data_IF_478731921920
#
_entry.id   IF_478731921920
#
_cell.length_a   1.000
_cell.length_b   1.000
_cell.length_c   1.000
_cell.angle_alpha   90.00
_cell.angle_beta   90.00
_cell.angle_gamma   90.00
#
_symmetry.space_group_name_H-M   'P 1'
#
loop_
_entity.id
_entity.type
_entity.pdbx_description
1 polymer ?
#
# COMPACT_ATOMS: atom_id res chain seq x y z
N UNK A 1 -24.08 -9.70 6.76
CA UNK A 1 -23.09 -8.74 7.10
C UNK A 1 -23.09 -8.02 6.08
N UNK A 2 -22.31 -6.69 5.86
CA UNK A 2 -22.22 -5.80 5.09
C UNK A 2 -21.09 -5.21 5.08
N UNK A 3 -19.67 -5.75 4.01
CA UNK A 3 -18.23 -5.30 3.77
C UNK A 3 -18.70 -3.76 2.89
N UNK A 4 -17.60 -2.75 3.58
CA UNK A 4 -17.36 -1.57 3.20
C UNK A 4 -15.99 -1.02 3.35
N UNK A 5 -15.52 -0.19 2.35
CA UNK A 5 -14.49 0.23 2.58
C UNK A 5 -14.17 2.07 2.46
N UNK A 6 -13.00 2.89 2.54
CA UNK A 6 -13.45 3.67 3.01
C UNK A 6 -12.68 4.81 1.66
N UNK A 7 -11.75 3.96 0.45
CA UNK A 7 -11.66 4.96 -0.38
C UNK A 7 -9.74 4.47 0.18
N UNK A 8 -8.98 4.92 -0.82
CA UNK A 8 -7.31 5.16 -1.02
C UNK A 8 -6.99 3.91 -1.22
N UNK A 9 -7.80 2.39 -1.80
CA UNK A 9 -7.35 1.39 -2.01
C UNK A 9 -6.15 1.04 -3.23
N UNK A 10 -6.20 2.17 -4.27
CA UNK A 10 -5.60 1.91 -5.40
C UNK A 10 -4.22 2.36 -4.79
N UNK A 11 -2.94 1.56 -5.42
CA UNK A 11 -1.71 1.85 -5.43
C UNK A 11 -1.12 2.61 -6.27
N UNK A 12 -0.02 2.93 -6.58
CA UNK A 12 1.03 3.86 -7.13
C UNK A 12 0.59 3.63 -8.53
N UNK A 13 0.31 4.56 -9.67
CA UNK A 13 -0.26 4.39 -10.93
C UNK A 13 1.23 3.82 -11.81
N UNK A 14 1.64 2.82 -11.61
CA UNK A 14 2.75 2.28 -12.19
C UNK A 14 2.06 0.89 -12.45
N UNK A 15 2.91 0.16 -13.61
CA UNK A 15 1.94 -1.32 -14.12
C UNK A 15 2.05 -2.60 -12.71
N UNK A 16 3.43 -2.12 -11.76
CA UNK A 16 2.96 -3.10 -10.72
C UNK A 16 2.03 -2.88 -9.94
N UNK A 17 1.49 -1.38 -9.75
CA UNK A 17 1.00 -0.43 -8.70
C UNK A 17 -0.56 -0.79 -9.51
N UNK A 18 -0.97 -1.29 -10.89
CA UNK A 18 -2.67 -2.20 -11.42
C UNK A 18 -2.18 -3.52 -11.15
N UNK A 19 -1.42 -4.43 -11.25
CA UNK A 19 -1.67 -6.00 -10.58
C UNK A 19 -2.05 -5.93 -8.87
N UNK A 20 -1.44 -4.70 -8.47
CA UNK A 20 -1.76 -4.96 -6.90
C UNK A 20 -3.18 -4.79 -6.60
N UNK A 21 -3.62 -3.46 -7.32
CA UNK A 21 -4.64 -2.90 -7.40
C UNK A 21 -6.12 -3.78 -8.05
N UNK A 22 -5.70 -4.59 -9.08
CA UNK A 22 -6.42 -5.32 -9.69
C UNK A 22 -6.90 -6.17 -8.45
N UNK A 23 -5.54 -7.32 -8.48
CA UNK A 23 -5.74 -8.11 -7.30
C UNK A 23 -6.97 -7.78 -6.11
N UNK A 24 -6.30 -6.60 -5.40
CA UNK A 24 -7.02 -6.00 -4.92
C UNK A 24 -8.87 -5.96 -4.85
N UNK A 25 -9.17 -4.98 -5.45
CA UNK A 25 -10.28 -4.93 -5.72
C UNK A 25 -11.16 -6.70 -6.24
N UNK A 26 -10.42 -7.17 -6.95
CA UNK A 26 -10.70 -8.71 -7.14
C UNK A 26 -11.23 -9.06 -5.82
N UNK A 27 -10.67 -9.57 -5.10
CA UNK A 27 -10.43 -9.93 -3.85
C UNK A 27 -11.76 -9.46 -2.94
N UNK A 28 -11.60 -7.78 -3.11
CA UNK A 28 -13.29 -7.08 -2.16
C UNK A 28 -14.48 -7.75 -3.04
N UNK A 29 -14.35 -7.79 -4.21
CA UNK A 29 -15.53 -8.76 -4.84
C UNK A 29 -15.79 -10.22 -4.42
N UNK A 30 -14.61 -10.98 -4.04
CA UNK A 30 -14.88 -11.96 -3.71
C UNK A 30 -15.43 -12.29 -2.36
N UNK A 31 -14.75 -11.46 -1.11
CA UNK A 31 -15.55 -10.87 0.15
C UNK A 31 -17.17 -10.50 -0.33
N UNK A 32 -17.57 -10.46 -1.20
CA UNK A 32 -18.81 -9.34 -1.13
C UNK A 32 -18.87 -8.43 -0.26
N UNK A 33 -17.83 -7.11 -0.78
CA UNK A 33 -18.12 -5.75 -0.31
C UNK A 33 -19.23 -5.26 -0.93
N UNK A 34 -19.67 -4.42 -0.39
CA UNK A 34 -21.46 -4.17 -1.15
C UNK A 34 -20.69 -2.44 -1.41
N UNK A 35 -20.51 -1.76 -1.28
CA UNK A 35 -19.79 -0.11 -1.45
C UNK A 35 -18.12 0.19 -1.38
N UNK A 36 -18.09 1.14 -1.41
CA UNK A 36 -16.55 1.70 -1.24
C UNK A 36 -16.74 3.01 -1.23
N UNK A 37 -15.96 4.08 -0.62
CA UNK A 37 -15.60 4.81 -0.77
C UNK A 37 -14.92 5.37 -1.80
N UNK A 38 -14.50 6.77 -2.13
CA UNK A 38 -13.48 6.70 -3.09
C UNK A 38 -12.32 8.20 -2.13
N UNK A 39 -11.34 7.66 -2.58
CA UNK A 39 -10.14 8.73 -2.18
C UNK A 39 -9.07 9.49 -3.19
N UNK A 40 -8.89 10.37 -3.12
CA UNK A 40 -7.74 10.89 -4.43
C UNK A 40 -6.66 10.16 -4.56
N UNK A 41 -6.36 8.88 -4.13
CA UNK A 41 -5.38 8.75 -5.01
C UNK A 41 -6.32 6.96 -5.99
N UNK A 42 -7.64 6.91 -5.49
CA UNK A 42 -8.56 6.31 -6.67
C UNK A 42 -8.60 6.73 -7.76
N UNK A 43 -8.89 8.06 -7.75
CA UNK A 43 -8.82 9.29 -8.80
C UNK A 43 -8.12 9.37 -9.47
N UNK A 44 -6.93 8.95 -9.19
CA UNK A 44 -5.14 9.75 -9.61
C UNK A 44 -5.34 9.09 -11.13
N UNK A 45 -6.19 8.13 -11.71
CA UNK A 45 -5.70 6.98 -12.90
C UNK A 45 -7.18 7.68 -13.80
N UNK A 46 -7.64 8.15 -13.00
CA UNK A 46 -8.78 9.12 -14.18
C UNK A 46 -10.33 8.34 -13.92
N UNK A 47 -11.51 8.29 -14.87
CA UNK A 47 -12.32 7.73 -14.24
C UNK A 47 -12.90 6.37 -15.29
N UNK A 48 -11.96 6.11 -16.75
CA UNK A 48 -12.18 5.04 -16.81
C UNK A 48 -11.33 3.85 -16.60
N UNK A 49 -10.45 4.24 -15.94
CA UNK A 49 -9.36 3.57 -14.84
C UNK A 49 -10.43 2.95 -14.05
N UNK A 50 -11.29 4.01 -13.11
CA UNK A 50 -11.72 3.26 -11.51
C UNK A 50 -12.96 2.82 -12.12
N UNK A 51 -13.95 3.06 -13.34
CA UNK A 51 -15.03 2.62 -13.65
C UNK A 51 -14.49 1.10 -14.27
N UNK A 52 -13.67 1.01 -14.46
CA UNK A 52 -12.93 -0.90 -15.14
C UNK A 52 -12.81 -1.35 -13.56
N UNK A 53 -12.20 -0.90 -12.78
CA UNK A 53 -12.14 -1.46 -11.71
C UNK A 53 -13.42 -1.92 -11.01
N UNK A 54 -14.42 -1.06 -10.71
CA UNK A 54 -15.83 -0.86 -10.32
C UNK A 54 -16.93 -1.90 -10.92
N UNK A 55 -16.28 -2.41 -12.27
CA UNK A 55 -16.71 -3.57 -13.34
C UNK A 55 -16.36 -4.78 -12.88
N UNK A 56 -15.16 -4.73 -12.12
CA UNK A 56 -13.96 -6.11 -11.95
C UNK A 56 -14.36 -6.12 -10.48
N UNK A 57 -14.77 -5.67 -9.90
CA UNK A 57 -15.44 -5.98 -7.85
C UNK A 57 -16.98 -6.09 -8.16
N UNK A 58 -17.37 -5.46 -8.84
CA UNK A 58 -18.77 -6.14 -9.01
C UNK A 58 -19.81 -5.47 -7.74
N UNK A 59 -19.09 -3.92 -7.32
CA UNK A 59 -19.65 -3.67 -6.11
C UNK A 59 -19.63 -2.12 -6.58
N UNK A 60 -20.35 -1.25 -5.44
CA UNK A 60 -20.87 0.27 -5.50
C UNK A 60 -19.59 0.78 -5.32
N UNK A 61 -19.24 2.10 -5.60
CA UNK A 61 -18.40 2.63 -5.79
C UNK A 61 -19.06 4.26 -5.64
N UNK A 62 -18.73 4.84 -4.29
CA UNK A 62 -19.77 6.04 -4.28
C UNK A 62 -19.10 7.39 -3.94
N UNK A 63 -19.45 8.06 -4.28
CA UNK A 63 -18.77 9.39 -3.75
C UNK A 63 -19.72 11.05 -4.17
N UNK A 64 -20.07 11.37 -2.82
CA UNK A 64 -20.71 12.69 -3.12
C UNK A 64 -20.15 14.12 -3.09
N UNK A 65 -19.18 14.30 -3.30
CA UNK A 65 -18.33 15.43 -3.18
C UNK A 65 -17.43 15.28 -4.72
N UNK A 66 -17.39 14.05 -5.20
CA UNK A 66 -16.27 14.24 -6.31
C UNK A 66 -17.91 14.68 -7.96
N UNK A 67 -17.18 16.03 -7.76
CA UNK A 67 -18.15 16.75 -9.31
C UNK A 67 -17.48 17.51 -10.16
N UNK A 68 -18.57 17.36 -11.26
CA UNK A 68 -17.63 18.41 -12.48
C UNK A 68 -17.51 19.63 -12.62
N UNK A 69 -16.56 20.34 -12.77
CA UNK A 69 -16.30 21.56 -12.08
C UNK A 69 -17.28 22.37 -12.80
N UNK A 70 -17.35 22.65 -14.28
CA UNK A 70 -18.41 23.59 -14.68
C UNK A 70 -20.10 23.77 -14.26
N UNK A 71 -20.41 22.27 -13.95
CA UNK A 71 -21.74 22.02 -13.50
C UNK A 71 -22.16 21.67 -12.26
N UNK A 72 -21.14 21.12 -11.33
CA UNK A 72 -21.53 20.99 -10.11
C UNK A 72 -22.06 19.63 -9.98
N UNK A 73 -22.72 18.62 -10.45
CA UNK A 73 -23.13 17.57 -10.70
C UNK A 73 -21.89 16.64 -10.35
N UNK A 74 -22.55 15.43 -9.56
CA UNK A 74 -21.84 14.63 -9.54
C UNK A 74 -21.35 13.45 -10.65
N UNK A 75 -20.05 13.40 -10.37
CA UNK A 75 -19.29 12.36 -11.38
C UNK A 75 -19.95 10.74 -11.23
N UNK A 76 -19.91 10.02 -9.83
CA UNK A 76 -20.35 8.87 -9.55
C UNK A 76 -21.44 9.15 -8.80
N UNK A 77 -21.84 7.77 -8.95
CA UNK A 77 -23.25 7.71 -7.86
C UNK A 77 -23.06 8.49 -6.53
N UNK A 78 -23.46 9.47 -5.79
CA UNK A 78 -23.63 9.97 -4.98
C UNK A 78 -23.73 9.06 -3.73
N UNK A 79 -24.35 8.14 -3.18
CA UNK A 79 -25.08 7.00 -2.71
C UNK A 79 -25.41 5.53 -3.29
N UNK A 80 -25.49 4.41 -2.32
CA UNK A 80 -26.53 3.55 -2.78
C UNK A 80 -26.78 3.08 -1.60
N UNK A 81 -28.19 2.62 -1.62
CA UNK A 81 -29.07 1.97 -0.31
C UNK A 81 -29.13 0.39 -0.86
N UNK A 82 -28.43 -0.51 0.04
CA UNK A 82 -28.07 -1.98 0.38
C UNK A 82 -29.24 -2.68 1.12
N UNK A 83 -30.24 -3.55 0.31
CA UNK A 83 -31.47 -3.79 1.52
C UNK A 83 -30.82 -5.23 2.27
N UNK A 84 -30.80 -5.55 3.50
CA UNK A 84 -29.97 -6.76 3.89
C UNK A 84 -31.70 -7.32 4.74
N UNK A 85 -31.67 -8.20 4.12
CA UNK A 85 -32.51 -9.29 4.46
C UNK A 85 -32.28 -9.92 5.56
N UNK A 86 -33.75 -10.42 6.63
CA UNK A 86 -32.88 -11.21 8.61
C UNK A 86 -31.71 -12.23 8.35
N UNK A 87 -31.63 -12.94 7.15
CA UNK A 87 -31.16 -14.39 7.01
C UNK A 87 -29.52 -13.55 6.81
N UNK A 88 -29.52 -12.68 6.62
CA UNK A 88 -28.04 -11.98 5.68
C UNK A 88 -27.71 -11.44 7.83
N UNK A 89 -28.71 -10.69 8.31
CA UNK A 89 -27.66 -10.53 9.83
C UNK A 89 -28.16 -11.64 10.82
N UNK A 90 -28.56 -13.04 10.67
CA UNK A 90 -28.32 -14.20 11.13
C UNK A 90 -30.02 -13.97 12.12
N UNK A 91 -30.89 -13.32 11.12
CA UNK A 91 -32.10 -13.68 11.93
C UNK A 91 -33.22 -14.46 10.94
N UNK A 92 -33.96 -15.26 11.93
CA UNK A 92 -34.52 -15.70 11.55
C UNK A 92 -35.89 -15.68 11.08
N UNK A 93 -36.59 -14.25 11.96
CA UNK A 93 -37.56 -13.22 11.42
C UNK A 93 -37.23 -11.85 11.55
N UNK A 94 -38.13 -10.81 10.72
CA UNK A 94 -38.17 -9.43 10.62
C UNK A 94 -38.03 -8.80 9.60
N UNK A 95 -38.51 -7.67 9.43
CA UNK A 95 -38.31 -7.00 8.69
C UNK A 95 -36.85 -6.35 7.69
N UNK A 96 -36.53 -6.67 6.83
CA UNK A 96 -35.67 -5.95 5.73
C UNK A 96 -35.21 -4.96 6.39
N UNK A 97 -33.52 -4.46 6.62
CA UNK A 97 -33.16 -3.19 6.92
C UNK A 97 -32.54 -2.47 5.70
N UNK A 98 -32.86 -1.37 5.39
CA UNK A 98 -32.33 -0.58 4.42
C UNK A 98 -31.12 0.13 5.15
N UNK A 99 -29.95 0.05 4.41
CA UNK A 99 -28.70 0.63 5.02
C UNK A 99 -28.21 1.98 3.57
N UNK A 100 -28.47 3.01 3.91
CA UNK A 100 -27.92 4.07 3.03
C UNK A 100 -26.46 4.06 3.22
N UNK A 101 -25.73 4.52 2.03
CA UNK A 101 -24.12 4.42 2.25
C UNK A 101 -23.90 5.62 1.12
N UNK A 102 -23.52 6.32 1.56
CA UNK A 102 -22.36 7.84 1.32
C UNK A 102 -21.06 7.79 1.34
N UNK A 103 -20.18 8.62 0.36
CA UNK A 103 -19.01 8.94 0.96
C UNK A 103 -18.62 9.97 0.37
N UNK A 104 -17.85 10.92 1.08
CA UNK A 104 -16.87 11.99 1.21
C UNK A 104 -15.55 12.00 1.07
N UNK A 105 -14.99 12.74 0.64
CA UNK A 105 -13.51 12.65 0.55
C UNK A 105 -13.41 14.27 1.14
N UNK A 106 -12.09 14.24 1.62
CA UNK A 106 -11.66 15.63 2.02
C UNK A 106 -11.68 16.81 1.08
N UNK A 107 -11.83 18.09 1.57
CA UNK A 107 -11.99 19.10 0.41
C UNK A 107 -10.25 19.12 0.23
N UNK A 108 -10.06 19.43 -1.26
CA UNK A 108 -8.45 19.88 -2.37
C UNK A 108 -8.80 20.56 -3.33
N UNK A 109 -8.40 21.75 -2.96
CA UNK A 109 -9.30 22.68 -3.64
C UNK A 109 -7.78 22.54 -5.46
N UNK A 110 -6.62 22.25 -5.18
CA UNK A 110 -5.49 21.80 -6.03
C UNK A 110 -5.98 20.39 -6.95
N UNK A 111 -7.26 19.58 -5.97
CA UNK A 111 -7.37 18.67 -6.56
C UNK A 111 -8.17 18.56 -8.64
N UNK A 112 -7.70 18.19 -9.49
CA UNK A 112 -8.00 18.79 -10.72
C UNK A 112 -7.95 17.51 -11.83
N UNK A 113 -8.68 16.31 -12.42
CA UNK A 113 -8.58 15.45 -13.29
C UNK A 113 -9.58 15.35 -14.26
N UNK A 114 -8.86 15.40 -15.44
CA UNK A 114 -9.83 15.37 -17.08
C UNK A 114 -11.11 14.18 -16.21
N UNK A 115 -12.18 14.71 -16.86
CA UNK A 115 -13.46 13.46 -17.15
C UNK A 115 -13.66 13.43 -18.45
N UNK A 116 -14.70 12.16 -18.85
CA UNK A 116 -14.86 11.70 -20.27
C UNK A 116 -15.53 12.82 -20.99
N UNK A 117 -16.21 13.71 -20.07
CA UNK A 117 -17.11 14.46 -20.30
C UNK A 117 -16.58 15.73 -21.36
N UNK A 118 -15.07 15.62 -20.85
CA UNK A 118 -14.59 17.16 -21.50
C UNK A 118 -14.49 18.31 -20.43
N UNK A 119 -15.57 17.95 -19.61
CA UNK A 119 -15.27 18.92 -18.37
C UNK A 119 -14.10 17.74 -16.69
N UNK A 120 -13.93 18.61 -16.07
CA UNK A 120 -12.73 18.51 -15.21
C UNK A 120 -13.49 17.96 -14.31
N UNK A 121 -13.12 16.62 -13.29
CA UNK A 121 -13.10 16.15 -11.96
C UNK A 121 -12.44 17.01 -10.77
N UNK A 122 -13.52 17.53 -9.59
CA UNK A 122 -13.02 18.39 -8.62
C UNK A 122 -13.44 17.46 -7.61
N UNK A 123 -13.02 18.09 -6.51
CA UNK A 123 -13.69 17.59 -5.10
C UNK A 123 -14.06 18.99 -4.77
N UNK A 124 -15.32 18.91 -4.06
CA UNK A 124 -16.33 19.90 -3.64
C UNK A 124 -16.85 20.06 -2.29
N UNK A 125 -16.90 21.08 -1.40
CA UNK A 125 -16.88 21.10 -0.37
C UNK A 125 -17.61 20.01 0.73
N UNK A 126 -17.04 18.98 1.16
CA UNK A 126 -17.85 17.85 1.70
C UNK A 126 -19.00 18.28 2.85
N UNK A 127 -18.78 18.95 3.71
CA UNK A 127 -20.05 19.72 4.10
C UNK A 127 -21.22 19.97 3.63
N UNK A 128 -20.91 20.97 2.36
CA UNK A 128 -21.85 21.32 1.99
C UNK A 128 -22.75 20.51 1.26
N UNK A 129 -22.08 19.18 0.84
CA UNK A 129 -22.30 18.42 -0.03
C UNK A 129 -23.23 17.39 0.85
N UNK A 130 -22.75 17.31 2.13
CA UNK A 130 -23.60 16.59 3.33
C UNK A 130 -24.90 17.20 3.66
N UNK A 131 -24.88 18.19 3.37
CA UNK A 131 -25.75 19.57 4.16
C UNK A 131 -27.18 19.06 3.40
N UNK A 132 -26.90 18.62 1.86
CA UNK A 132 -27.95 18.45 1.02
C UNK A 132 -28.11 17.55 0.77
N UNK A 133 -27.40 16.29 0.63
CA UNK A 133 -27.39 14.68 0.32
C UNK A 133 -28.39 14.13 1.39
N UNK A 134 -27.13 14.36 2.98
CA UNK A 134 -28.27 13.16 4.31
C UNK A 134 -29.44 13.42 4.35
N UNK A 135 -30.35 14.30 4.43
CA UNK A 135 -31.33 14.98 4.18
C UNK A 135 -32.28 13.78 3.24
N UNK A 136 -32.42 14.16 2.10
CA UNK A 136 -32.55 12.98 1.18
C UNK A 136 -32.29 11.55 1.67
N UNK A 137 -30.62 10.80 2.01
CA UNK A 137 -30.50 9.50 1.94
C UNK A 137 -31.23 9.20 3.08
N UNK A 138 -31.54 9.95 3.81
CA UNK A 138 -31.66 9.59 5.67
C UNK A 138 -33.51 8.84 5.21
N UNK A 139 -34.18 9.87 4.48
CA UNK A 139 -35.42 9.47 4.09
C UNK A 139 -35.54 7.83 3.43
N UNK A 140 -34.66 7.64 2.98
CA UNK A 140 -34.22 6.27 1.87
C UNK A 140 -34.09 5.11 2.88
N UNK A 141 -33.56 5.23 3.88
CA UNK A 141 -32.74 4.41 4.64
C UNK A 141 -33.37 4.20 6.13
N UNK A 142 -33.23 3.13 6.79
CA UNK A 142 -33.55 2.59 8.33
C UNK A 142 -32.39 3.10 8.85
N UNK A 143 -30.96 2.40 8.28
CA UNK A 143 -29.34 3.04 8.96
C UNK A 143 -28.41 4.09 7.99
N UNK A 144 -27.94 4.88 8.09
CA UNK A 144 -27.29 5.82 7.73
C UNK A 144 -25.37 6.11 7.78
N UNK A 145 -25.11 4.97 6.73
CA UNK A 145 -23.55 4.98 7.05
C UNK A 145 -22.65 5.77 6.05
N UNK A 146 -21.68 6.72 6.27
CA UNK A 146 -20.83 7.55 5.59
C UNK A 146 -19.47 7.13 5.65
N UNK A 147 -18.73 6.63 4.60
CA UNK A 147 -17.75 6.62 4.48
C UNK A 147 -16.79 7.91 3.74
N UNK A 148 -15.31 7.91 4.78
CA UNK A 148 -15.09 9.05 4.83
C UNK A 148 -13.41 9.11 4.69
N UNK A 149 -12.83 9.24 3.51
CA UNK A 149 -11.68 9.92 3.29
C UNK A 149 -11.23 11.07 4.07
N UNK A 150 -11.12 11.54 5.31
CA UNK A 150 -10.40 12.99 6.05
C UNK A 150 -10.36 12.91 7.16
N UNK A 151 -9.25 13.87 7.29
CA UNK A 151 -8.78 13.77 8.65
C UNK A 151 -10.26 14.20 10.15
N UNK A 152 -9.88 13.34 11.06
CA UNK A 152 -10.68 13.48 12.06
C UNK A 152 -11.78 14.86 12.10
N UNK A 153 -11.27 16.26 12.37
CA UNK A 153 -11.69 17.52 12.80
C UNK A 153 -12.88 17.63 11.62
N UNK A 154 -12.38 17.36 10.05
CA UNK A 154 -13.47 16.81 8.82
C UNK A 154 -15.09 16.59 9.63
N UNK A 155 -14.20 15.37 9.87
CA UNK A 155 -15.36 14.55 9.84
C UNK A 155 -16.53 14.33 11.05
N UNK A 156 -15.77 15.21 12.15
CA UNK A 156 -16.36 15.51 13.87
C UNK A 156 -17.33 16.90 13.01
N UNK A 157 -16.97 17.14 12.75
CA UNK A 157 -17.33 18.84 11.87
C UNK A 157 -19.08 18.67 11.45
N UNK A 158 -18.48 17.47 10.16
CA UNK A 158 -19.96 16.99 9.45
C UNK A 158 -20.84 16.66 10.72
N UNK A 159 -20.39 15.33 11.24
CA UNK A 159 -21.40 14.65 11.99
C UNK A 159 -21.69 15.99 13.13
N UNK A 160 -21.50 16.79 13.78
CA UNK A 160 -21.58 18.07 14.50
C UNK A 160 -22.95 18.75 13.62
N UNK A 161 -22.97 19.33 12.92
CA UNK A 161 -23.58 19.92 11.76
C UNK A 161 -24.17 19.83 11.04
N UNK A 162 -24.11 18.32 10.94
CA UNK A 162 -25.34 17.09 9.68
C UNK A 162 -26.14 16.45 10.69
N UNK A 163 -27.29 16.41 10.48
CA UNK A 163 -28.20 15.33 11.46
C UNK A 163 -28.98 14.31 10.24
N UNK A 164 -28.90 13.30 11.06
CA UNK A 164 -29.31 12.00 10.49
C UNK A 164 -28.25 10.82 10.08
N UNK A 165 -26.94 11.23 10.23
CA UNK A 165 -25.98 9.87 10.22
C UNK A 165 -26.26 9.13 11.12
N UNK A 166 -26.24 8.36 11.53
CA UNK A 166 -25.81 7.36 12.24
C UNK A 166 -24.41 7.00 12.59
N UNK A 167 -24.01 6.99 11.59
CA UNK A 167 -22.01 5.69 11.78
C UNK A 167 -21.33 7.01 10.50
N UNK A 168 -20.26 7.30 10.59
CA UNK A 168 -19.20 7.47 10.25
C UNK A 168 -17.68 6.25 10.41
N UNK A 169 -17.44 5.86 9.07
CA UNK A 169 -16.44 5.06 9.03
C UNK A 169 -15.53 6.10 8.05
N UNK A 170 -14.29 5.91 8.76
CA UNK A 170 -12.98 6.66 8.30
C UNK A 170 -11.98 6.58 8.11
N UNK A 171 -11.21 6.78 7.34
CA UNK A 171 -9.89 6.79 6.76
C UNK A 171 -8.95 7.84 6.39
N UNK A 172 -7.96 8.25 7.14
CA UNK A 172 -6.91 9.46 6.92
C UNK A 172 -5.41 9.28 7.45
N UNK A 173 -4.51 9.03 6.88
CA UNK A 173 -3.17 9.11 6.88
C UNK A 173 -2.89 7.89 7.85
N UNK A 174 -3.08 6.77 8.09
CA UNK A 174 -3.41 5.76 9.21
C UNK A 174 -3.63 5.99 10.68
N UNK A 175 -4.78 7.07 10.68
CA UNK A 175 -5.36 7.43 11.90
C UNK A 175 -6.31 6.33 12.04
N UNK A 176 -6.13 5.73 13.62
CA UNK A 176 -6.94 4.95 14.80
C UNK A 176 -7.52 5.64 15.40
N UNK A 177 -9.33 5.38 15.95
CA UNK A 177 -9.87 5.39 17.11
C UNK A 177 -9.32 4.15 17.84
N UNK A 178 -8.70 4.69 18.76
CA UNK A 178 -7.80 4.36 20.53
C UNK A 178 -9.50 4.47 21.21
N UNK A 179 -9.65 5.31 21.06
CA UNK A 179 -11.27 4.84 22.13
C UNK A 179 -12.73 5.52 21.18
N UNK A 180 -14.10 5.37 22.31
CA UNK A 180 -15.22 6.07 21.49
C UNK A 180 -14.90 7.18 21.08
N UNK A 181 -15.49 7.56 19.36
CA UNK A 181 -15.66 9.19 19.17
C UNK A 181 -17.17 9.16 18.71
N UNK A 182 -17.77 10.16 18.96
CA UNK A 182 -18.79 10.67 18.95
C UNK A 182 -19.71 12.06 18.94
N UNK A 183 -20.60 12.03 17.66
CA UNK A 183 -20.92 13.56 18.10
C UNK A 183 -22.77 13.75 17.97
N UNK A 184 -23.02 14.12 19.05
CA UNK A 184 -24.22 13.72 19.43
C UNK A 184 -24.73 12.34 19.33
N UNK A 185 -25.49 11.86 18.36
CA UNK A 185 -25.88 10.19 18.35
C UNK A 185 -24.76 9.58 16.94
N UNK A 186 -24.38 10.38 16.30
CA UNK A 186 -23.14 9.69 15.33
C UNK A 186 -22.08 9.50 15.87
N UNK A 187 -21.85 8.26 15.82
CA UNK A 187 -21.00 7.38 15.77
C UNK A 187 -19.60 7.84 14.74
N UNK A 188 -18.39 7.75 15.33
CA UNK A 188 -17.12 8.29 14.29
C UNK A 188 -16.20 6.49 14.26
N UNK A 189 -15.79 6.51 13.28
CA UNK A 189 -14.54 5.01 13.73
C UNK A 189 -13.47 5.46 12.76
N UNK A 190 -12.55 5.85 12.89
CA UNK A 190 -11.10 5.60 12.24
C UNK A 190 -10.11 4.20 11.93
N UNK A 191 -9.99 3.58 11.13
CA UNK A 191 -9.87 2.21 10.72
C UNK A 191 -8.56 1.82 10.72
N UNK A 192 -7.35 3.04 10.51
CA UNK A 192 -6.00 2.74 10.13
C UNK A 192 -5.86 2.57 9.11
N UNK A 193 -4.29 2.09 8.42
CA UNK A 193 -4.41 2.02 6.85
C UNK A 193 -3.63 0.45 6.75
N UNK A 194 -3.49 -0.22 5.77
CA UNK A 194 -2.83 -1.50 5.29
C UNK A 194 -3.28 -2.80 4.98
N UNK A 195 -4.69 -2.62 5.74
CA UNK A 195 -5.56 -3.76 5.89
C UNK A 195 -4.81 -4.14 7.19
N UNK A 196 -4.35 -3.50 7.81
CA UNK A 196 -3.63 -3.96 9.23
C UNK A 196 -4.97 -4.74 10.58
N UNK A 197 -6.09 -3.45 10.33
CA UNK A 197 -6.96 -3.68 11.01
C UNK A 197 -8.25 -3.95 10.50
N UNK A 198 -9.75 -4.50 11.15
CA UNK A 198 -10.94 -4.76 10.84
C UNK A 198 -11.72 -4.43 11.77
N UNK A 199 -12.42 -3.33 11.10
CA UNK A 199 -13.57 -2.82 12.02
C UNK A 199 -14.64 -3.28 12.25
N UNK A 200 -15.15 -4.61 12.88
CA UNK A 200 -16.51 -4.94 13.74
C UNK A 200 -17.70 -4.02 14.17
N UNK A 201 -18.27 -3.30 13.12
CA UNK A 201 -19.60 -2.41 14.25
C UNK A 201 -21.17 -3.43 14.18
N UNK A 202 -21.36 -3.47 15.44
CA UNK A 202 -23.00 -3.39 15.40
C UNK A 202 -23.61 -2.89 15.41
N UNK A 203 -24.84 -3.33 14.54
CA UNK A 203 -25.93 -2.15 14.84
C UNK A 203 -27.07 -2.86 15.31
N UNK A 204 -27.73 -2.61 16.56
CA UNK A 204 -28.48 -3.01 17.35
C UNK A 204 -29.81 -1.90 17.24
N UNK A 205 -30.98 -2.77 16.81
CA UNK A 205 -31.80 -1.60 16.62
C UNK A 205 -32.86 -1.31 17.93
N UNK A 206 -32.56 -0.18 18.76
CA UNK A 206 -33.40 0.31 19.87
C UNK A 206 -34.75 1.02 19.88
N UNK A 207 -34.98 1.51 20.29
CA UNK A 207 -36.48 1.93 20.73
C UNK A 207 -36.86 3.57 19.83
N UNK A 208 -35.24 4.16 19.87
CA UNK A 208 -35.27 5.18 19.61
C UNK A 208 -34.85 5.44 18.59
N UNK A 209 -33.37 4.64 18.09
CA UNK A 209 -32.16 4.98 17.64
C UNK A 209 -30.94 3.69 17.20
N UNK A 210 -30.24 3.43 16.54
CA UNK A 210 -29.44 2.18 16.66
C UNK A 210 -28.41 2.50 17.74
N UNK A 211 -28.17 1.08 18.72
CA UNK A 211 -26.99 1.17 19.29
C UNK A 211 -25.90 0.00 18.61
N UNK A 212 -24.64 1.32 18.78
CA UNK A 212 -23.46 1.05 18.12
C UNK A 212 -22.77 0.49 19.03
N UNK A 213 -22.23 -0.67 18.39
CA UNK A 213 -20.46 -0.68 19.54
C UNK A 213 -19.61 -1.48 18.32
N UNK A 214 -18.45 -1.33 18.41
CA UNK A 214 -17.21 -1.37 17.60
C UNK A 214 -16.29 -2.37 18.37
N UNK A 215 -16.01 -3.25 17.63
CA UNK A 215 -14.01 -3.84 18.02
C UNK A 215 -13.37 -3.62 16.83
N UNK A 216 -11.94 -3.72 17.29
CA UNK A 216 -10.69 -3.34 16.36
C UNK A 216 -10.21 -4.58 16.17
N UNK A 217 -10.09 -5.40 15.36
CA UNK A 217 -9.78 -6.44 15.24
C UNK A 217 -8.05 -6.26 14.47
N UNK A 218 -7.55 -6.59 15.69
CA UNK A 218 -5.92 -6.37 14.48
C UNK A 218 -5.54 -7.70 13.62
N UNK A 219 -5.76 -7.79 12.22
CA UNK A 219 -5.03 -9.01 11.50
C UNK A 219 -3.94 -8.89 11.73
N UNK A 220 -2.87 -9.49 12.50
CA UNK A 220 -2.13 -10.30 12.76
C UNK A 220 -2.08 -11.82 12.91
N UNK A 221 -0.47 -12.47 13.61
CA UNK A 221 -0.52 -14.30 13.61
C UNK A 221 -1.78 -14.73 14.13
N UNK A 222 -2.82 -14.11 15.20
CA UNK A 222 -3.84 -14.57 15.12
C UNK A 222 -4.70 -14.79 14.36
N UNK A 223 -5.28 -14.45 13.26
CA UNK A 223 -5.73 -14.71 12.71
C UNK A 223 -5.48 -15.45 11.48
N UNK A 224 -5.60 -16.74 11.08
CA UNK A 224 -5.14 -17.87 10.26
C UNK A 224 -5.22 -17.25 8.85
N UNK A 225 -4.12 -17.01 7.98
CA UNK A 225 -4.31 -16.72 6.39
C UNK A 225 -5.50 -18.35 5.97
N UNK A 226 -6.54 -17.62 5.11
CA UNK A 226 -6.68 -18.73 4.25
C UNK A 226 -6.24 -19.07 3.34
N UNK A 227 -5.97 -20.39 3.10
CA UNK A 227 -5.17 -21.49 2.01
C UNK A 227 -4.95 -20.57 0.36
N UNK A 228 -6.77 -20.69 0.33
CA UNK A 228 -6.56 -19.86 -1.09
C UNK A 228 -6.33 -18.80 -1.45
N UNK A 229 -6.92 -17.60 -0.34
CA UNK A 229 -6.36 -16.89 -0.38
C UNK A 229 -4.58 -16.45 -0.61
N UNK A 230 -3.74 -17.41 0.07
CA UNK A 230 -2.31 -17.32 0.65
C UNK A 230 -1.96 -17.32 -1.11
N UNK A 231 -2.65 -18.49 -1.90
CA UNK A 231 -2.53 -19.00 -3.14
C UNK A 231 -2.57 -17.96 -3.73
N UNK A 232 -3.65 -17.21 -4.18
CA UNK A 232 -4.09 -16.28 -4.91
C UNK A 232 -3.30 -14.76 -4.69
N UNK A 233 -2.72 -14.66 -3.45
CA UNK A 233 -1.56 -13.59 -2.92
C UNK A 233 -0.05 -14.39 -3.07
N UNK A 234 0.37 -15.01 -3.65
CA UNK A 234 1.56 -15.88 -3.96
C UNK A 234 1.27 -15.57 -5.78
N UNK A 235 0.53 -15.83 -6.42
CA UNK A 235 0.01 -15.21 -7.92
C UNK A 235 0.56 -13.85 -8.29
N UNK A 236 -0.54 -13.71 -7.45
CA UNK A 236 -0.33 -12.20 -7.66
C UNK A 236 1.07 -11.38 -7.83
N UNK A 237 2.27 -12.13 -6.83
CA UNK A 237 3.38 -11.65 -6.26
C UNK A 237 4.23 -11.56 -7.37
N UNK A 238 4.00 -12.96 -7.80
CA UNK A 238 4.81 -13.39 -8.91
C UNK A 238 4.28 -12.48 -10.32
N UNK A 239 3.15 -12.42 -10.48
CA UNK A 239 2.86 -11.32 -11.27
C UNK A 239 3.66 -9.85 -11.70
N UNK A 240 3.39 -9.25 -10.39
CA UNK A 240 4.62 -8.21 -9.85
C UNK A 240 5.54 -8.79 -10.38
N UNK A 241 6.42 -9.44 -9.83
CA UNK A 241 7.90 -9.84 -10.17
C UNK A 241 7.94 -9.81 -12.11
N UNK A 242 7.33 -10.65 -12.51
CA UNK A 242 7.45 -10.57 -14.07
C UNK A 242 7.12 -9.20 -14.85
N UNK A 243 6.36 -8.53 -13.84
CA UNK A 243 5.93 -7.29 -14.72
C UNK A 243 7.11 -6.17 -14.35
N UNK A 244 7.94 -6.31 -13.44
CA UNK A 244 9.44 -5.71 -13.14
C UNK A 244 10.01 -5.70 -13.81
N UNK A 245 10.41 -7.38 -13.97
CA UNK A 245 11.34 -7.96 -15.10
C UNK A 245 11.19 -7.59 -15.94
N UNK A 246 10.26 -7.25 -16.79
CA UNK A 246 9.93 -6.99 -18.36
C UNK A 246 10.12 -5.34 -18.15
N UNK A 247 9.96 -4.55 -17.27
CA UNK A 247 10.17 -3.16 -17.32
C UNK A 247 11.83 -3.06 -17.04
N UNK A 248 12.32 -3.26 -16.48
CA UNK A 248 13.97 -3.89 -16.12
C UNK A 248 14.72 -4.01 -17.43
N UNK A 249 14.14 -5.39 -17.93
CA UNK A 249 14.95 -5.75 -19.42
C UNK A 249 14.67 -4.87 -20.57
N UNK A 250 13.25 -4.17 -21.01
CA UNK A 250 13.36 -2.61 -21.62
C UNK A 250 13.57 -1.55 -20.93
N UNK A 251 14.01 -1.17 -20.05
CA UNK A 251 15.54 -0.28 -19.67
C UNK A 251 16.09 -0.61 -20.14
N UNK A 252 17.32 -1.52 -19.79
CA UNK A 252 18.50 -2.07 -20.76
C UNK A 252 18.53 -2.42 -21.88
N UNK A 253 17.37 -2.56 -22.67
CA UNK A 253 17.63 -2.90 -24.05
C UNK A 253 17.28 -1.12 -24.42
N UNK A 254 16.55 -0.44 -24.51
CA UNK A 254 17.04 1.27 -24.65
C UNK A 254 18.25 2.14 -23.91
N UNK A 255 19.08 1.62 -23.12
CA UNK A 255 20.38 1.49 -22.57
C UNK A 255 21.28 1.44 -23.77
N UNK A 256 20.96 0.39 -24.25
CA UNK A 256 21.97 -0.32 -25.37
C UNK A 256 22.01 0.45 -26.40
N UNK A 257 20.75 0.61 -27.36
CA UNK A 257 20.28 1.50 -28.21
C UNK A 257 20.53 2.77 -28.38
N UNK A 258 20.59 3.38 -27.43
CA UNK A 258 21.16 4.89 -27.24
C UNK A 258 22.86 4.81 -27.35
N UNK A 259 23.38 3.70 -27.43
CA UNK A 259 24.82 3.12 -28.15
C UNK A 259 25.20 3.08 -29.25
N UNK A 260 25.34 4.35 -29.87
CA UNK A 260 26.27 4.33 -31.26
C UNK A 260 27.13 3.23 -31.22
N UNK A 261 27.34 2.28 -32.07
CA UNK A 261 28.59 1.43 -32.87
C UNK A 261 29.87 2.23 -32.36
N UNK A 262 30.13 1.18 -31.42
CA UNK A 262 31.40 1.25 -31.39
C UNK A 262 31.96 -0.04 -31.11
N UNK A 263 32.36 -0.87 -32.14
CA UNK A 263 32.70 -2.78 -32.05
C UNK A 263 33.37 -2.90 -30.66
N UNK A 264 33.65 -4.27 -30.41
CA UNK A 264 33.71 -4.62 -29.03
C UNK A 264 35.34 -4.45 -28.98
N UNK A 265 36.20 -4.35 -28.00
CA UNK A 265 36.82 -5.81 -27.61
C UNK A 265 36.96 -5.54 -26.40
N UNK A 266 37.28 -6.67 -26.00
CA UNK A 266 37.96 -6.96 -24.29
C UNK A 266 38.10 -6.12 -23.27
N UNK A 267 37.63 -7.01 -22.42
CA UNK A 267 37.84 -6.69 -20.27
C UNK A 267 38.76 -5.28 -20.90
N UNK A 268 38.43 -4.20 -19.71
CA UNK A 268 38.89 -3.39 -18.65
C UNK A 268 38.77 -2.02 -19.05
N UNK A 269 38.66 -1.17 -18.23
CA UNK A 269 38.56 0.36 -17.95
C UNK A 269 37.13 1.25 -19.16
N UNK A 270 36.44 1.55 -18.61
CA UNK A 270 35.36 2.62 -19.11
C UNK A 270 34.84 3.18 -18.02
N UNK A 271 35.49 4.19 -17.30
CA UNK A 271 35.32 5.43 -17.17
C UNK A 271 34.07 6.23 -16.06
N UNK A 272 33.93 5.05 -15.11
CA UNK A 272 33.32 5.90 -13.68
C UNK A 272 33.41 5.13 -12.53
N UNK A 273 34.34 5.17 -11.98
CA UNK A 273 35.00 4.61 -10.25
C UNK A 273 34.42 4.10 -10.30
N UNK A 274 34.23 2.84 -9.87
CA UNK A 274 33.35 1.50 -9.39
C UNK A 274 33.17 1.97 -7.42
N UNK A 275 31.63 2.22 -7.53
CA UNK A 275 31.51 3.20 -6.24
C UNK A 275 31.66 1.86 -5.31
N UNK A 276 31.25 0.63 -5.70
CA UNK A 276 30.97 -1.00 -4.81
C UNK A 276 32.10 -1.04 -5.34
N UNK A 277 32.58 -2.35 -5.09
CA UNK A 277 33.87 -3.47 -5.22
C UNK A 277 32.86 -5.12 -5.32
N UNK A 278 32.13 -4.99 -3.99
CA UNK A 278 31.70 -6.37 -3.77
C UNK A 278 32.89 -6.74 -3.06
N UNK A 279 32.28 -7.75 -2.32
CA UNK A 279 32.91 -8.77 -1.21
C UNK A 279 34.07 -9.78 -1.83
N UNK A 280 34.13 -9.91 -3.06
CA UNK A 280 35.27 -10.88 -3.33
C UNK A 280 36.50 -10.15 -3.39
N UNK A 281 36.44 -8.56 -3.76
CA UNK A 281 37.72 -7.97 -3.55
C UNK A 281 38.04 -7.71 -2.19
N UNK A 282 37.35 -7.57 -1.52
CA UNK A 282 37.61 -7.57 0.11
C UNK A 282 38.81 -8.91 0.74
N UNK A 283 38.19 -10.27 0.10
CA UNK A 283 39.13 -11.15 0.63
C UNK A 283 40.46 -11.71 0.94
N UNK A 284 41.38 -10.67 -0.23
CA UNK A 284 42.73 -10.93 -0.09
C UNK A 284 43.24 -10.33 1.14
N UNK A 285 42.81 -9.17 1.43
CA UNK A 285 43.53 -8.57 2.62
C UNK A 285 42.64 -8.97 4.27
N UNK A 286 41.34 -9.57 4.27
CA UNK A 286 40.19 -9.79 4.92
C UNK A 286 39.52 -11.22 4.79
N UNK A 287 40.59 -12.25 4.63
CA UNK A 287 39.91 -13.73 4.70
C UNK A 287 39.35 -14.02 5.82
N UNK A 288 39.74 -13.50 6.84
CA UNK A 288 39.11 -14.05 8.11
C UNK A 288 37.57 -13.51 8.26
N UNK A 289 37.60 -12.47 8.23
CA UNK A 289 35.82 -11.82 8.33
C UNK A 289 35.29 -12.33 7.15
N UNK A 290 36.38 -12.10 5.54
CA UNK A 290 34.78 -12.86 4.44
C UNK A 290 34.67 -14.14 4.71
N UNK A 291 35.32 -15.00 5.35
CA UNK A 291 34.50 -16.25 5.81
C UNK A 291 33.92 -16.15 6.57
N UNK A 292 33.49 -15.74 7.34
CA UNK A 292 32.22 -15.33 8.63
C UNK A 292 31.36 -14.73 8.09
N UNK A 293 31.51 -13.71 6.93
CA UNK A 293 30.08 -13.38 5.85
C UNK A 293 29.81 -14.38 5.34
N UNK A 294 30.91 -15.01 4.58
CA UNK A 294 30.11 -16.06 3.09
C UNK A 294 29.21 -17.15 4.21
N UNK A 295 29.70 -17.59 5.67
CA UNK A 295 28.96 -18.72 6.19
C UNK A 295 27.48 -18.22 6.50
N UNK A 296 27.48 -16.38 6.35
CA UNK A 296 25.96 -16.24 7.13
C UNK A 296 24.90 -16.21 6.33
N UNK A 297 23.34 -15.74 6.24
CA UNK A 297 22.70 -15.34 5.51
C UNK A 297 22.49 -14.29 4.48
N UNK A 298 23.43 -13.19 5.15
CA UNK A 298 23.74 -12.41 4.26
C UNK A 298 24.18 -12.49 2.78
N UNK A 299 25.32 -13.48 2.89
CA UNK A 299 26.11 -13.66 1.47
C UNK A 299 24.95 -14.97 0.74
N UNK A 300 23.99 -15.27 1.07
CA UNK A 300 22.96 -15.91 0.20
C UNK A 300 21.61 -15.32 0.30
N UNK A 301 21.46 -13.76 0.56
CA UNK A 301 20.59 -13.17 0.95
C UNK A 301 19.70 -12.84 -0.68
N UNK A 302 20.13 -12.92 -1.82
CA UNK A 302 19.56 -12.74 -3.01
C UNK A 302 18.76 -14.25 -3.42
N UNK A 303 19.27 -15.40 -2.95
CA UNK A 303 19.29 -16.20 -3.73
C UNK A 303 17.61 -16.89 -2.98
N UNK A 304 16.81 -16.61 -1.90
CA UNK A 304 15.59 -16.36 -1.53
C UNK A 304 14.99 -16.11 -2.35
N UNK A 305 15.07 -14.44 -2.98
CA UNK A 305 14.51 -13.98 -3.75
C UNK A 305 14.22 -14.42 -5.33
N UNK A 306 15.05 -15.12 -5.54
CA UNK A 306 14.88 -16.00 -7.08
C UNK A 306 14.14 -17.19 -6.74
N UNK A 307 14.10 -17.74 -5.31
CA UNK A 307 13.44 -18.93 -5.32
C UNK A 307 11.91 -18.63 -4.89
N UNK A 308 11.92 -17.44 -4.57
CA UNK A 308 10.54 -17.18 -4.30
C UNK A 308 9.81 -16.21 -5.47
N UNK A 309 10.78 -16.03 -6.38
CA UNK A 309 10.00 -14.95 -7.36
C UNK A 309 9.89 -13.57 -7.32
N UNK A 310 10.97 -13.07 -6.35
CA UNK A 310 10.67 -11.62 -5.55
C UNK A 310 12.17 -10.91 -5.90
N UNK A 311 12.79 -11.21 -6.80
CA UNK A 311 14.48 -11.03 -7.13
C UNK A 311 14.25 -9.64 -8.24
N UNK A 312 13.25 -9.25 -8.30
CA UNK A 312 12.39 -7.71 -9.49
C UNK A 312 11.77 -6.69 -8.68
N UNK A 313 11.31 -7.54 -7.62
CA UNK A 313 10.48 -6.71 -6.59
C UNK A 313 11.20 -5.99 -5.63
N UNK A 314 11.13 -4.32 -5.87
CA UNK A 314 11.82 -3.34 -5.16
C UNK A 314 11.73 -3.49 -3.77
N UNK A 315 10.46 -3.50 -3.41
CA UNK A 315 10.50 -3.38 -1.65
C UNK A 315 11.43 -4.47 -1.14
N UNK A 316 11.87 -6.21 -2.07
CA UNK A 316 12.58 -7.02 -1.20
C UNK A 316 14.12 -6.77 -1.66
N UNK A 317 14.52 -6.19 -3.23
CA UNK A 317 15.56 -5.89 -3.68
C UNK A 317 16.69 -5.10 -2.98
N UNK A 318 16.06 -3.95 -2.48
CA UNK A 318 16.76 -3.13 -1.50
C UNK A 318 17.60 -3.50 -0.34
N UNK A 319 16.99 -4.55 0.26
CA UNK A 319 17.64 -4.94 1.10
C UNK A 319 17.90 -6.52 1.04
N UNK A 320 18.51 -7.31 -0.42
CA UNK A 320 19.09 -8.23 -0.43
C UNK A 320 20.31 -8.34 -1.41
N UNK A 321 20.69 -6.89 -1.76
CA UNK A 321 21.71 -6.63 -2.91
C UNK A 321 22.39 -5.34 -1.86
N UNK A 322 23.54 -5.19 -2.85
CA UNK A 322 24.40 -3.93 -2.18
C UNK A 322 23.79 -2.67 -2.99
N UNK A 323 23.61 -1.56 -2.20
CA UNK A 323 23.36 -0.59 -3.38
C UNK A 323 22.33 -0.02 -4.20
N UNK A 324 21.33 -0.58 -3.71
CA UNK A 324 20.01 -0.84 -4.40
C UNK A 324 19.83 0.74 -4.69
N UNK A 325 19.42 1.48 -6.13
CA UNK A 325 19.04 3.03 -6.40
C UNK A 325 20.48 4.01 -6.13
N UNK A 326 21.41 3.13 -5.47
CA UNK A 326 22.52 4.41 -5.15
C UNK A 326 23.53 4.22 -6.63
N UNK A 327 24.07 5.32 -7.08
CA UNK A 327 25.18 5.41 -7.73
C UNK A 327 25.67 4.46 -8.08
N UNK A 328 26.43 3.80 -9.07
CA UNK A 328 27.15 2.43 -9.36
C UNK A 328 26.89 0.92 -8.60
N UNK A 329 25.67 1.39 -7.76
CA UNK A 329 25.20 -0.08 -7.01
C UNK A 329 24.48 -0.46 -8.05
N UNK A 330 23.81 -1.78 -7.19
CA UNK A 330 23.09 -2.83 -7.67
C UNK A 330 21.83 -2.58 -9.25
N UNK A 331 22.13 -3.22 -10.21
CA UNK A 331 21.24 -3.31 -11.30
C UNK A 331 19.96 -3.83 -11.15
N UNK A 332 20.61 -4.93 -11.65
CA UNK A 332 20.20 -6.03 -11.87
C UNK A 332 21.03 -7.40 -11.85
N UNK A 333 20.74 -8.58 -11.60
CA UNK A 333 21.78 -9.68 -11.52
C UNK A 333 22.42 -10.36 -12.93
N UNK A 334 22.37 -9.44 -13.94
CA UNK A 334 23.16 -10.01 -15.33
C UNK A 334 23.95 -8.90 -15.21
N UNK A 335 23.64 -7.77 -15.21
CA UNK A 335 24.50 -6.35 -15.09
C UNK A 335 25.20 -6.21 -14.24
N UNK A 336 25.05 -6.48 -13.08
CA UNK A 336 25.61 -6.15 -11.61
C UNK A 336 26.18 -7.32 -10.64
N UNK A 337 26.16 -8.88 -11.36
CA UNK A 337 26.08 -10.11 -10.80
C UNK A 337 27.07 -9.89 -9.24
N UNK A 338 28.32 -8.99 -9.17
CA UNK A 338 29.09 -8.87 -8.49
C UNK A 338 28.48 -8.23 -7.08
N UNK A 339 27.23 -7.49 -6.99
CA UNK A 339 26.46 -7.06 -6.24
C UNK A 339 25.23 -7.85 -5.42
N UNK A 340 25.26 -9.01 -5.63
CA UNK A 340 23.88 -9.40 -5.52
C UNK A 340 24.37 -10.18 -3.94
N UNK A 341 23.57 -10.39 -3.74
CA UNK A 341 23.15 -11.05 -1.90
C UNK A 341 23.90 -9.28 -0.97
N UNK A 342 23.77 -9.53 0.34
CA UNK A 342 24.01 -8.62 1.38
C UNK A 342 25.47 -8.75 1.70
N UNK A 343 26.37 -7.96 1.13
CA UNK A 343 27.70 -7.70 1.43
C UNK A 343 28.70 -7.06 2.36
N UNK A 344 29.58 -7.09 2.53
CA UNK A 344 30.70 -6.16 3.01
C UNK A 344 29.98 -4.76 3.25
N UNK A 345 30.11 -4.11 1.88
CA UNK A 345 30.10 -2.58 1.74
C UNK A 345 28.49 -2.22 1.92
N UNK A 346 27.39 -3.38 2.33
CA UNK A 346 26.18 -2.87 2.67
C UNK A 346 26.61 -1.81 4.21
N UNK A 347 27.62 -2.19 5.15
CA UNK A 347 27.60 -2.21 6.54
C UNK A 347 28.84 -1.28 6.56
N UNK A 348 29.62 -1.64 5.23
CA UNK A 348 30.81 -0.82 5.75
C UNK A 348 30.77 0.20 4.93
N UNK A 349 29.98 0.72 3.71
CA UNK A 349 29.83 1.73 2.88
C UNK A 349 30.80 1.10 1.69
N UNK A 350 30.54 2.00 0.76
CA UNK A 350 31.48 1.55 -0.44
C UNK A 350 33.30 1.80 -0.46
N UNK A 351 33.43 0.72 -1.07
CA UNK A 351 34.80 0.88 -0.79
C UNK A 351 35.87 1.28 -2.35
N UNK A 352 35.34 1.98 -2.84
CA UNK A 352 36.28 2.16 -4.64
C UNK A 352 37.79 2.53 -4.26
N UNK A 353 37.70 3.16 -3.03
CA UNK A 353 39.39 3.93 -3.13
C UNK A 353 40.33 2.76 -2.19
N UNK A 354 39.50 1.96 -1.35
CA UNK A 354 40.08 1.11 -0.37
C UNK A 354 41.21 0.55 -0.89
N UNK A 355 41.47 -0.24 -1.30
CA UNK A 355 42.37 -0.92 -1.75
C UNK A 355 43.32 -0.04 -2.29
N UNK A 356 43.95 0.87 -3.30
CA UNK A 356 44.69 1.84 -3.22
C UNK A 356 44.93 2.67 -1.77
N UNK A 357 44.65 2.49 -1.39
CA UNK A 357 44.98 3.22 0.13
C UNK A 357 44.14 2.37 1.85
N UNK A 358 45.37 1.02 1.34
CA UNK A 358 44.29 0.36 2.69
C UNK A 358 44.78 0.84 4.01
N UNK A 359 45.86 1.91 4.63
CA UNK A 359 45.81 2.52 5.75
C UNK A 359 45.25 3.65 5.73
N UNK A 360 44.33 4.05 4.92
CA UNK A 360 43.34 5.08 5.37
C UNK A 360 42.03 4.01 6.15
N UNK A 361 41.58 5.17 7.14
CA UNK A 361 40.34 4.73 8.13
C UNK A 361 39.24 4.32 7.03
N UNK A 362 39.10 3.44 6.92
CA UNK A 362 37.60 2.74 5.98
C UNK A 362 36.44 2.14 7.26
N UNK A 363 35.22 2.70 6.55
CA UNK A 363 33.99 2.06 6.74
C UNK A 363 33.89 1.47 8.13
N UNK A 364 33.82 2.12 9.22
CA UNK A 364 33.36 1.39 10.55
C UNK A 364 31.37 0.94 10.34
N UNK A 365 31.78 -0.46 10.67
CA UNK A 365 30.08 -1.15 10.56
C UNK A 365 29.44 -0.05 11.75
N UNK A 366 28.02 0.52 11.30
CA UNK A 366 27.40 1.48 11.65
C UNK A 366 26.78 1.30 13.03
N UNK A 367 27.30 -0.24 13.59
CA UNK A 367 26.15 -0.83 14.49
C UNK A 367 25.00 -1.59 14.21
N UNK A 368 23.76 -0.90 15.08
CA UNK A 368 22.69 -1.47 15.01
C UNK A 368 22.21 -0.44 13.57
N UNK A 369 22.09 0.81 13.72
CA UNK A 369 21.71 1.56 12.80
C UNK A 369 22.33 0.89 11.29
N UNK A 370 23.21 0.43 11.15
CA UNK A 370 23.22 -0.22 9.60
C UNK A 370 22.42 -1.40 9.65
N UNK A 371 21.95 -1.97 10.55
CA UNK A 371 21.00 -2.77 10.46
C UNK A 371 19.30 -2.58 10.21
N UNK A 372 18.85 -1.54 10.85
CA UNK A 372 17.53 -0.86 11.22
C UNK A 372 17.15 -0.95 9.46
N UNK A 373 18.14 -0.42 8.53
CA UNK A 373 17.16 -0.06 7.05
C UNK A 373 16.19 -1.37 6.56
N UNK A 374 16.77 -2.93 6.96
CA UNK A 374 16.03 -4.05 6.33
C UNK A 374 15.09 -4.81 7.45
N UNK A 375 15.89 -4.49 8.87
CA UNK A 375 15.62 -5.74 9.88
C UNK A 375 14.53 -4.65 10.32
N UNK A 376 13.49 -4.91 10.49
CA UNK A 376 12.10 -3.56 10.91
C UNK A 376 11.32 -4.52 11.72
N UNK A 377 10.25 -4.22 12.10
CA UNK A 377 8.90 -5.10 12.69
C UNK A 377 8.41 -6.27 11.46
N UNK A 378 8.32 -5.33 10.38
CA UNK A 378 7.60 -6.36 8.80
C UNK A 378 8.24 -7.05 8.77
N UNK A 379 9.46 -6.98 8.76
CA UNK A 379 10.54 -7.68 7.44
C UNK A 379 11.27 -8.84 8.34
N UNK A 380 11.70 -8.57 9.87
CA UNK A 380 12.72 -9.29 10.97
C UNK A 380 11.78 -9.30 12.15
N UNK A 381 10.41 -9.61 12.33
CA UNK A 381 10.22 -9.67 13.94
C UNK A 381 10.54 -9.79 15.24
N UNK A 382 11.74 -11.26 14.77
CA UNK A 382 12.05 -11.22 15.52
C UNK A 382 13.48 -11.14 15.55
N UNK A 383 13.83 -9.79 14.98
CA UNK A 383 15.53 -9.13 15.21
C UNK A 383 15.63 -9.30 16.52
N UNK A 384 16.67 -9.37 17.30
CA UNK A 384 17.19 -9.00 18.15
C UNK A 384 18.77 -8.50 18.46
N UNK A 385 19.06 -7.03 18.21
CA UNK A 385 20.69 -6.62 17.43
C UNK A 385 21.70 -7.64 18.09
N UNK A 386 21.82 -7.87 19.33
CA UNK A 386 22.75 -8.74 20.41
C UNK A 386 22.60 -9.88 19.72
N UNK A 387 21.87 -10.77 19.62
CA UNK A 387 21.91 -12.12 19.02
C UNK A 387 22.39 -11.89 17.79
N UNK A 388 21.67 -11.09 16.77
CA UNK A 388 21.87 -11.46 15.39
C UNK A 388 23.41 -11.03 15.06
N UNK A 389 23.90 -9.73 15.72
CA UNK A 389 25.02 -9.22 15.34
C UNK A 389 26.54 -10.04 16.10
N UNK A 390 26.08 -10.89 16.82
CA UNK A 390 27.00 -12.10 17.69
C UNK A 390 27.19 -13.30 16.44
N UNK A 391 26.55 -13.35 15.36
CA UNK A 391 26.74 -14.43 14.30
C UNK A 391 27.47 -13.71 13.67
N UNK A 392 28.07 -12.77 12.99
CA UNK A 392 28.35 -11.55 11.93
C UNK A 392 29.50 -10.91 12.29
N UNK A 393 29.90 -10.59 13.30
CA UNK A 393 30.90 -9.67 14.38
C UNK A 393 32.17 -10.49 13.55
N UNK A 394 33.10 -9.15 13.49
CA UNK A 394 34.75 -9.86 13.37
C UNK A 394 35.37 -8.95 13.42
#
# INVERSE_FOLDING_TARGET
MLFVDTGNFTDNPTPEGDVKTRALVGFMGRIGYRAAGLGERDLDRGYEYLDSLRKLGGFSFVSANTVYQRTGKPVFDPYTVVTLSPKEFGALKGKPVKVGITSFIRFNPTFLKPSPSGDNMILSNALDEAKHLIPELRAKCDLLVVLAEMPKDDAHLIARTVKGIDLIIAGYAGMISGAEEKEGTTRIVYIGNQGKYLAEIRAMRGSQSWELSQTMHYLGATYPEEAKAKDAVSSVLNQINETNKKIALERASKSQSKGGTLAAPAAAAAGGARTYLGSEACKDCHSKEYEIWKMSKHAHAFDILVQKKADFNPECVGCHVVGYHARGGFEDAENTPDLIHVQCESCHGPAADHPQNPTAPYGKAGGAAACAPCHKLENSPTFEFTNYWAKIQH
#
